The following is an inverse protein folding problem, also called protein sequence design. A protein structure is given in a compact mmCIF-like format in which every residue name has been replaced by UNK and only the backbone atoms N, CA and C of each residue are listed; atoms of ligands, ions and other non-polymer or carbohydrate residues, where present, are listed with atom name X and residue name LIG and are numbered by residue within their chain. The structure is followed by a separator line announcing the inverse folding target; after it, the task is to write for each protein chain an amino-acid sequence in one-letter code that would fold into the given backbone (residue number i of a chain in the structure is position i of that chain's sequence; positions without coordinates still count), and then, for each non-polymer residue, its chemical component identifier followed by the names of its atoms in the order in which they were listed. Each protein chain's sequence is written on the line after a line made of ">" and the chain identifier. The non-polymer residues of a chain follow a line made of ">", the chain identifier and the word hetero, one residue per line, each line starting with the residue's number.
data_IF_537196110376
#
_entry.id   IF_537196110376
#
_cell.length_a   1.000
_cell.length_b   1.000
_cell.length_c   1.000
_cell.angle_alpha   90.00
_cell.angle_beta   90.00
_cell.angle_gamma   90.00
#
_symmetry.space_group_name_H-M   'P 1'
#
loop_
_entity.id
_entity.type
_entity.pdbx_description
1 polymer ?
#
# COMPACT_ATOMS: atom_id res chain seq x y z
N UNK A 1 -21.60 -22.77 -10.69
CA UNK A 1 -22.35 -23.36 -11.89
C UNK A 1 -23.27 -24.18 -11.53
N UNK A 2 -23.22 -25.51 -10.71
CA UNK A 2 -23.81 -26.64 -10.52
C UNK A 2 -25.09 -26.23 -9.62
N UNK A 3 -24.94 -24.80 -8.74
CA UNK A 3 -26.03 -24.56 -8.19
C UNK A 3 -26.94 -24.04 -9.20
N UNK A 4 -26.69 -23.35 -9.99
CA UNK A 4 -27.70 -23.08 -11.74
C UNK A 4 -28.21 -24.08 -11.97
N UNK A 5 -27.41 -24.92 -12.94
CA UNK A 5 -27.52 -26.27 -13.47
C UNK A 5 -28.54 -27.24 -12.33
N UNK A 6 -28.67 -27.26 -10.85
CA UNK A 6 -29.76 -27.49 -10.40
C UNK A 6 -30.66 -26.71 -9.93
N UNK A 7 -30.71 -25.43 -10.07
CA UNK A 7 -32.03 -24.49 -10.55
C UNK A 7 -33.30 -24.70 -10.92
N UNK A 8 -34.03 -25.10 -10.38
CA UNK A 8 -35.55 -25.55 -10.77
C UNK A 8 -36.82 -24.32 -10.64
N UNK A 9 -36.54 -23.28 -10.59
CA UNK A 9 -37.58 -22.69 -10.22
C UNK A 9 -37.34 -20.64 -10.72
N UNK A 10 -36.44 -20.61 -9.63
CA UNK A 10 -35.80 -19.15 -9.62
C UNK A 10 -34.38 -19.18 -9.06
N UNK A 11 -33.54 -18.14 -10.15
CA UNK A 11 -32.23 -17.95 -9.33
C UNK A 11 -31.78 -15.96 -9.39
N UNK A 12 -31.25 -16.09 -7.99
CA UNK A 12 -31.29 -14.55 -7.73
C UNK A 12 -29.84 -14.08 -7.19
N UNK A 13 -29.39 -13.58 -8.16
CA UNK A 13 -27.88 -13.34 -8.21
C UNK A 13 -27.83 -11.55 -8.13
N UNK A 14 -26.76 -11.60 -7.38
CA UNK A 14 -26.02 -10.12 -7.15
C UNK A 14 -24.73 -10.21 -6.90
N UNK A 15 -24.21 -9.07 -7.97
CA UNK A 15 -22.54 -8.56 -7.90
C UNK A 15 -22.57 -7.53 -8.19
N UNK A 16 -21.20 -7.01 -8.30
CA UNK A 16 -21.02 -5.50 -8.23
C UNK A 16 -20.19 -5.65 -9.79
N UNK A 17 -19.84 -6.37 -10.20
CA UNK A 17 -19.11 -7.18 -11.49
C UNK A 17 -19.34 -8.46 -12.38
N UNK A 18 -19.81 -8.70 -13.07
CA UNK A 18 -20.23 -10.02 -13.87
C UNK A 18 -18.97 -10.53 -14.78
N UNK A 19 -18.13 -11.41 -14.86
CA UNK A 19 -17.50 -11.50 -16.09
C UNK A 19 -16.49 -12.75 -16.18
N UNK A 20 -17.50 -13.71 -15.54
CA UNK A 20 -17.32 -14.78 -15.92
C UNK A 20 -17.90 -15.64 -17.14
N UNK A 21 -17.20 -16.01 -17.99
CA UNK A 21 -18.56 -16.92 -19.15
C UNK A 21 -18.82 -17.97 -18.88
N UNK A 22 -18.36 -18.77 -17.95
CA UNK A 22 -18.78 -20.21 -17.18
C UNK A 22 -20.28 -20.07 -16.72
N UNK A 23 -19.78 -18.77 -15.84
CA UNK A 23 -21.57 -18.36 -15.41
C UNK A 23 -22.57 -17.70 -15.54
N UNK A 24 -22.07 -17.07 -17.37
CA UNK A 24 -23.02 -16.82 -18.39
C UNK A 24 -23.72 -17.79 -18.92
N UNK A 25 -22.78 -19.13 -19.25
CA UNK A 25 -23.42 -20.50 -20.08
C UNK A 25 -24.40 -21.01 -18.99
N UNK A 26 -23.74 -20.84 -17.28
CA UNK A 26 -24.41 -21.79 -16.31
C UNK A 26 -26.13 -20.83 -16.15
N UNK A 27 -26.35 -19.63 -16.43
CA UNK A 27 -27.95 -19.03 -16.79
C UNK A 27 -27.80 -18.92 -17.90
N UNK A 28 -27.22 -19.04 -18.97
CA UNK A 28 -28.23 -19.66 -20.32
C UNK A 28 -28.51 -20.36 -20.00
N UNK A 29 -27.97 -21.75 -19.51
CA UNK A 29 -28.76 -23.07 -19.65
C UNK A 29 -29.87 -23.25 -18.64
N UNK A 30 -30.01 -22.67 -17.56
CA UNK A 30 -31.02 -22.46 -16.50
C UNK A 30 -32.21 -21.40 -17.24
N UNK A 31 -31.95 -20.37 -18.07
CA UNK A 31 -33.09 -19.63 -18.59
C UNK A 31 -33.62 -21.11 -19.91
N UNK A 32 -33.28 -21.71 -20.49
CA UNK A 32 -33.12 -22.67 -21.49
C UNK A 32 -34.08 -23.76 -20.59
N UNK A 33 -33.87 -23.96 -19.66
CA UNK A 33 -34.96 -25.30 -18.62
C UNK A 33 -36.23 -24.11 -18.36
N UNK A 34 -36.14 -22.68 -18.27
CA UNK A 34 -37.67 -22.40 -17.80
C UNK A 34 -37.20 -22.00 -16.57
N UNK A 35 -36.20 -21.64 -15.91
CA UNK A 35 -35.62 -21.26 -14.62
C UNK A 35 -35.53 -19.70 -14.75
N UNK A 36 -36.84 -19.03 -13.74
CA UNK A 36 -36.57 -17.35 -14.06
C UNK A 36 -35.10 -16.77 -13.40
N UNK A 37 -34.84 -16.19 -14.01
CA UNK A 37 -33.61 -15.05 -13.81
C UNK A 37 -33.66 -13.93 -13.00
N UNK A 38 -32.96 -13.39 -12.30
CA UNK A 38 -33.30 -11.70 -11.92
C UNK A 38 -31.68 -11.74 -11.06
N UNK A 39 -31.20 -10.69 -12.13
CA UNK A 39 -29.87 -10.10 -11.73
C UNK A 39 -29.66 -8.55 -11.35
N UNK A 40 -28.51 -8.52 -10.33
CA UNK A 40 -28.96 -6.87 -9.54
C UNK A 40 -27.19 -6.25 -9.39
N UNK A 41 -26.77 -5.80 -10.07
CA UNK A 41 -25.54 -5.16 -10.75
C UNK A 41 -25.21 -3.80 -10.17
N UNK A 42 -24.03 -3.34 -10.31
CA UNK A 42 -23.91 -1.78 -10.18
C UNK A 42 -23.81 -1.24 -11.31
N UNK A 43 -24.15 -0.26 -11.49
CA UNK A 43 -24.38 0.82 -12.35
C UNK A 43 -23.14 0.99 -13.50
N UNK A 44 -23.20 0.94 -14.83
CA UNK A 44 -21.91 1.03 -15.51
C UNK A 44 -21.58 2.37 -15.06
N UNK A 45 -22.17 3.96 -14.64
CA UNK A 45 -21.68 5.29 -14.37
C UNK A 45 -20.57 4.90 -12.52
N UNK A 46 -21.04 3.73 -11.94
CA UNK A 46 -20.06 3.79 -10.77
C UNK A 46 -18.79 3.04 -11.33
N UNK A 47 -18.91 1.63 -12.70
CA UNK A 47 -18.16 1.45 -12.64
C UNK A 47 -16.81 1.91 -14.05
N UNK A 48 -16.87 2.85 -14.43
CA UNK A 48 -16.75 3.82 -15.08
C UNK A 48 -15.75 4.50 -14.07
N UNK A 49 -16.43 4.98 -12.89
CA UNK A 49 -15.29 6.20 -12.53
C UNK A 49 -14.13 5.11 -11.23
N UNK A 50 -14.63 3.97 -11.01
CA UNK A 50 -13.91 2.72 -10.41
C UNK A 50 -12.76 2.67 -11.05
N UNK A 51 -13.30 2.09 -12.27
CA UNK A 51 -11.88 1.60 -13.25
C UNK A 51 -10.75 3.21 -13.67
N UNK A 52 -11.31 4.46 -13.47
CA UNK A 52 -9.89 5.57 -13.28
C UNK A 52 -9.08 5.33 -12.33
N UNK A 53 -9.63 5.03 -11.40
CA UNK A 53 -8.46 5.05 -9.92
C UNK A 53 -7.49 3.71 -10.37
N UNK A 54 -7.59 2.61 -10.13
CA UNK A 54 -7.03 1.57 -10.63
C UNK A 54 -6.60 0.69 -12.26
N UNK A 55 -5.78 1.38 -13.34
CA UNK A 55 -5.86 1.42 -14.40
C UNK A 55 -4.75 -0.56 -15.02
N UNK A 56 -5.52 -0.19 -16.25
CA UNK A 56 -5.75 -1.91 -17.04
C UNK A 56 -6.31 -2.90 -16.33
N UNK A 57 -6.00 -3.25 -15.57
CA UNK A 57 -6.94 -4.75 -15.04
C UNK A 57 -8.31 -4.22 -14.99
N UNK A 58 -8.94 -3.34 -14.33
CA UNK A 58 -9.99 -3.10 -13.92
C UNK A 58 -11.12 -2.78 -15.54
N UNK A 59 -10.34 -1.91 -15.94
CA UNK A 59 -10.81 -1.71 -17.74
C UNK A 59 -11.30 -2.78 -18.28
N UNK A 60 -10.18 -3.85 -18.41
CA UNK A 60 -10.70 -5.41 -19.13
C UNK A 60 -11.80 -6.10 -18.49
N UNK A 61 -11.77 -5.82 -17.21
CA UNK A 61 -13.02 -6.36 -16.37
C UNK A 61 -14.75 -5.81 -16.54
N UNK A 62 -14.16 -4.16 -16.93
CA UNK A 62 -15.77 -3.85 -17.54
C UNK A 62 -15.87 -3.64 -18.75
N UNK A 63 -15.17 -4.19 -19.69
CA UNK A 63 -15.44 -4.66 -21.13
C UNK A 63 -16.01 -5.42 -20.80
N UNK A 64 -15.43 -6.73 -20.44
CA UNK A 64 -15.92 -8.14 -20.05
C UNK A 64 -17.96 -8.63 -19.67
N UNK A 65 -17.62 -7.71 -18.29
CA UNK A 65 -19.14 -7.20 -17.92
C UNK A 65 -19.92 -6.64 -19.02
N UNK A 66 -19.43 -5.75 -19.77
CA UNK A 66 -20.85 -5.28 -20.70
C UNK A 66 -20.91 -6.29 -21.93
N UNK A 67 -19.90 -7.18 -22.29
CA UNK A 67 -20.37 -8.02 -23.22
C UNK A 67 -21.00 -9.12 -22.43
N UNK A 68 -20.71 -9.41 -21.30
CA UNK A 68 -21.31 -10.66 -20.39
C UNK A 68 -23.29 -9.97 -20.65
N UNK A 69 -23.62 -8.93 -19.83
CA UNK A 69 -24.75 -8.33 -20.67
C UNK A 69 -25.22 -8.36 -21.50
N UNK A 70 -24.80 -8.03 -22.72
CA UNK A 70 -25.16 -8.32 -23.90
C UNK A 70 -25.30 -9.46 -23.89
N UNK A 71 -24.67 -10.52 -23.46
CA UNK A 71 -25.50 -11.88 -23.47
C UNK A 71 -26.49 -12.29 -23.36
N UNK A 72 -26.78 -11.78 -22.43
CA UNK A 72 -27.80 -12.18 -21.06
C UNK A 72 -29.02 -11.44 -21.43
N UNK A 73 -28.87 -10.48 -22.16
CA UNK A 73 -29.94 -9.42 -22.78
C UNK A 73 -31.19 -9.90 -22.98
N UNK A 74 -32.12 -10.10 -22.63
CA UNK A 74 -33.43 -10.66 -22.93
C UNK A 74 -33.69 -12.76 -22.96
N UNK A 75 -32.59 -12.50 -22.16
CA UNK A 75 -32.92 -14.12 -20.92
C UNK A 75 -33.03 -14.00 -19.71
N UNK A 76 -32.42 -12.85 -18.73
CA UNK A 76 -32.81 -12.25 -17.45
C UNK A 76 -32.85 -11.15 -17.66
N UNK A 77 -34.05 -11.25 -16.38
CA UNK A 77 -34.42 -9.45 -15.68
C UNK A 77 -33.00 -9.01 -15.20
N UNK A 78 -32.45 -8.32 -15.63
CA UNK A 78 -31.39 -7.63 -14.84
C UNK A 78 -31.32 -6.19 -14.81
N UNK A 79 -31.59 -5.81 -13.54
CA UNK A 79 -31.15 -4.45 -12.73
C UNK A 79 -30.07 -4.16 -12.37
N UNK A 80 -29.95 -2.69 -12.30
CA UNK A 80 -28.84 -1.91 -11.37
C UNK A 80 -29.48 -1.01 -11.27
N UNK A 81 -28.03 -0.02 -9.99
CA UNK A 81 -27.92 0.81 -9.46
C UNK A 81 -26.73 1.28 -8.87
N UNK A 82 -26.22 2.40 -8.83
CA UNK A 82 -25.17 3.07 -8.09
C UNK A 82 -24.89 2.13 -6.87
N UNK A 83 -25.59 2.29 -5.97
CA UNK A 83 -24.95 1.69 -4.68
C UNK A 83 -24.90 0.41 -4.29
N UNK A 84 -25.51 -0.80 -5.64
CA UNK A 84 -25.18 -2.06 -5.43
C UNK A 84 -23.74 -2.66 -4.94
N UNK A 85 -23.18 -3.05 -4.26
CA UNK A 85 -22.19 -3.63 -4.04
C UNK A 85 -22.21 -5.18 -3.87
N UNK A 86 -23.21 -5.90 -2.72
CA UNK A 86 -23.86 -6.96 -2.49
C UNK A 86 -23.00 -7.95 -3.84
N UNK A 87 -22.54 -9.44 -3.62
CA UNK A 87 -22.34 -10.27 -3.87
C UNK A 87 -22.84 -11.97 -3.52
N UNK A 88 -23.99 -12.09 -4.10
CA UNK A 88 -24.11 -13.31 -3.48
C UNK A 88 -25.35 -14.21 -5.04
N UNK A 89 -25.76 -15.52 -4.63
CA UNK A 89 -26.68 -16.33 -5.34
C UNK A 89 -27.84 -16.92 -4.82
N UNK A 90 -28.93 -17.06 -4.87
CA UNK A 90 -29.80 -17.79 -4.13
C UNK A 90 -30.82 -18.86 -5.38
N UNK A 91 -30.90 -19.56 -5.01
CA UNK A 91 -31.57 -20.47 -6.01
C UNK A 91 -32.87 -21.20 -5.06
N UNK A 92 -34.13 -21.61 -5.60
CA UNK A 92 -35.43 -21.73 -5.25
C UNK A 92 -35.79 -21.53 -4.03
N UNK A 93 -36.07 -20.17 -3.31
CA UNK A 93 -36.01 -19.69 -2.04
C UNK A 93 -37.40 -20.12 -1.32
N UNK A 94 -38.79 -19.95 -2.87
CA UNK A 94 -39.95 -20.74 -2.00
C UNK A 94 -40.04 -22.30 -1.78
N UNK A 95 -38.94 -22.98 -2.16
CA UNK A 95 -39.47 -24.10 -1.76
C UNK A 95 -38.42 -24.63 -0.67
N UNK A 96 -38.64 -24.89 0.52
CA UNK A 96 -37.52 -25.28 1.53
C UNK A 96 -36.26 -26.35 1.00
N UNK A 97 -36.93 -27.23 0.79
CA UNK A 97 -35.61 -28.53 0.13
C UNK A 97 -34.84 -28.21 -0.64
N UNK A 98 -35.24 -27.49 -1.58
CA UNK A 98 -34.94 -26.64 -2.35
C UNK A 98 -33.58 -25.23 -2.45
N UNK A 99 -34.51 -24.49 -1.30
CA UNK A 99 -33.72 -23.58 -1.16
C UNK A 99 -32.47 -23.39 -1.04
N UNK A 100 -31.42 -23.12 -1.66
CA UNK A 100 -29.83 -22.92 -1.44
C UNK A 100 -29.19 -21.28 -1.81
N UNK A 101 -28.33 -21.07 -0.85
CA UNK A 101 -27.87 -19.68 -1.38
C UNK A 101 -26.50 -19.92 -0.95
N UNK A 102 -25.46 -18.64 -1.66
CA UNK A 102 -24.25 -18.29 -1.23
C UNK A 102 -24.23 -17.08 -0.86
N UNK A 103 -22.93 -16.82 -0.10
CA UNK A 103 -22.50 -15.17 0.35
C UNK A 103 -21.54 -14.86 0.01
N UNK A 104 -20.83 -14.04 -0.86
CA UNK A 104 -19.13 -14.16 -1.19
C UNK A 104 -18.93 -13.14 -1.10
N UNK A 105 -17.41 -13.16 -0.88
CA UNK A 105 -17.11 -11.22 -0.41
C UNK A 105 -16.16 -11.34 -1.92
N UNK A 106 -16.11 -12.37 -2.75
CA UNK A 106 -15.24 -11.66 -4.15
C UNK A 106 -16.76 -11.73 -5.03
N UNK A 107 -16.18 -10.41 -5.77
CA UNK A 107 -17.36 -10.82 -6.91
C UNK A 107 -17.48 -11.75 -8.30
N UNK A 108 -18.64 -12.23 -9.30
CA UNK A 108 -17.92 -13.41 -9.92
C UNK A 108 -17.55 -13.25 -11.08
N UNK A 109 -16.41 -13.28 -10.86
CA UNK A 109 -14.99 -13.08 -11.91
C UNK A 109 -13.97 -13.82 -11.29
N UNK A 110 -12.85 -13.51 -11.84
CA UNK A 110 -11.25 -14.21 -11.69
C UNK A 110 -11.20 -13.98 -10.23
N UNK A 111 -11.43 -13.24 -9.59
CA UNK A 111 -11.62 -12.74 -8.18
C UNK A 111 -11.97 -14.28 -6.92
N UNK A 112 -12.67 -15.02 -7.84
CA UNK A 112 -13.00 -16.12 -7.49
C UNK A 112 -11.56 -17.65 -7.19
N UNK A 113 -10.67 -17.38 -8.05
CA UNK A 113 -9.65 -17.97 -8.32
C UNK A 113 -8.52 -16.93 -7.65
N UNK A 114 -8.25 -15.96 -7.68
CA UNK A 114 -7.06 -15.26 -7.34
C UNK A 114 -6.89 -14.37 -6.47
N UNK A 115 -8.08 -14.31 -5.76
CA UNK A 115 -7.89 -13.51 -4.64
C UNK A 115 -8.44 -14.01 -3.83
N UNK A 116 -7.41 -13.50 -2.25
CA UNK A 116 -7.80 -14.08 -1.22
C UNK A 116 -9.48 -14.04 -0.53
N UNK A 117 -10.24 -14.25 -0.48
CA UNK A 117 -11.36 -14.18 -0.52
C UNK A 117 -12.50 -15.24 0.02
N UNK A 118 -13.51 -14.93 0.70
CA UNK A 118 -14.40 -16.25 1.41
C UNK A 118 -15.69 -16.03 0.57
N UNK A 119 -16.26 -17.38 0.68
CA UNK A 119 -17.59 -17.63 0.02
C UNK A 119 -18.22 -19.00 1.51
N UNK A 120 -19.48 -18.63 1.78
CA UNK A 120 -20.39 -19.38 2.87
C UNK A 120 -21.90 -19.89 1.97
N UNK A 121 -21.95 -21.12 2.01
CA UNK A 121 -23.00 -21.67 1.93
C UNK A 121 -24.02 -21.59 3.26
N UNK A 122 -25.47 -20.51 3.12
CA UNK A 122 -26.13 -20.64 3.99
C UNK A 122 -27.38 -21.49 3.80
N UNK A 123 -28.06 -21.81 5.43
CA UNK A 123 -29.07 -22.55 5.14
C UNK A 123 -30.31 -22.26 4.58
N UNK A 124 -31.78 -23.09 4.53
CA UNK A 124 -32.69 -22.59 4.02
C UNK A 124 -33.33 -21.23 4.41
N UNK A 125 -33.12 -21.20 5.41
CA UNK A 125 -33.80 -19.70 6.23
C UNK A 125 -32.54 -18.59 5.89
N UNK A 126 -31.83 -19.05 6.01
CA UNK A 126 -30.57 -17.46 5.40
C UNK A 126 -31.05 -17.59 3.85
N UNK A 127 -30.91 -18.34 3.57
CA UNK A 127 -31.50 -18.70 1.43
C UNK A 127 -32.89 -17.61 1.34
N UNK A 128 -33.74 -17.73 2.36
CA UNK A 128 -35.26 -16.85 2.31
C UNK A 128 -34.78 -15.76 2.81
N UNK A 129 -33.96 -15.00 3.69
CA UNK A 129 -33.62 -13.68 4.37
C UNK A 129 -32.99 -13.08 3.18
N UNK A 130 -31.72 -13.97 2.75
CA UNK A 130 -31.05 -13.48 1.52
C UNK A 130 -32.03 -13.00 0.33
N UNK A 131 -32.78 -14.00 0.01
CA UNK A 131 -34.01 -13.50 -0.88
C UNK A 131 -34.98 -12.20 -0.51
N UNK A 132 -35.76 -11.99 0.45
CA UNK A 132 -35.90 -10.83 0.95
C UNK A 132 -35.26 -9.50 0.54
N UNK A 133 -33.58 -9.26 1.34
CA UNK A 133 -33.31 -8.87 0.54
C UNK A 133 -32.62 -8.37 -0.58
N UNK A 134 -32.87 -9.43 -1.25
CA UNK A 134 -32.57 -9.16 -3.17
C UNK A 134 -33.81 -8.46 -3.99
N UNK A 135 -35.21 -8.87 -3.22
CA UNK A 135 -36.93 -8.53 -3.58
C UNK A 135 -36.40 -7.19 -3.42
N UNK A 136 -36.04 -6.30 -2.01
CA UNK A 136 -36.06 -5.37 -1.53
C UNK A 136 -35.39 -4.59 -2.51
N UNK A 137 -33.80 -4.60 -2.50
CA UNK A 137 -33.12 -4.19 -3.36
C UNK A 137 -34.02 -4.24 -4.82
N UNK A 138 -33.63 -5.00 -5.31
CA UNK A 138 -34.29 -5.33 -7.01
C UNK A 138 -35.53 -4.49 -7.13
N UNK A 139 -36.62 -4.13 -6.57
CA UNK A 139 -38.20 -3.90 -6.84
C UNK A 139 -38.22 -2.44 -6.50
N UNK A 140 -36.93 -2.22 -5.31
CA UNK A 140 -37.30 -0.61 -4.25
C UNK A 140 -36.41 0.67 -4.92
N UNK A 141 -35.06 -0.07 -4.87
CA UNK A 141 -33.79 0.51 -4.77
C UNK A 141 -32.81 0.58 -6.28
N UNK A 142 -33.64 -0.40 -7.24
CA UNK A 142 -33.08 -0.88 -8.51
C UNK A 142 -33.55 0.46 -9.31
N UNK A 143 -32.43 1.00 -10.27
CA UNK A 143 -32.17 2.30 -10.76
C UNK A 143 -32.60 2.10 -12.48
N UNK A 144 -31.89 1.04 -12.89
CA UNK A 144 -32.02 0.87 -13.89
C UNK A 144 -32.23 -0.66 -14.56
N UNK A 145 -32.85 -0.65 -15.96
CA UNK A 145 -33.46 -2.20 -15.91
C UNK A 145 -32.40 -2.69 -17.35
N UNK A 146 -32.23 -4.03 -18.04
CA UNK A 146 -31.56 -3.98 -19.01
C UNK A 146 -32.88 -4.73 -20.22
N UNK A 147 -32.97 -3.58 -20.74
CA UNK A 147 -34.20 -3.44 -22.18
C UNK A 147 -34.20 -4.22 -23.38
N UNK A 148 -32.56 -4.27 -23.62
CA UNK A 148 -31.60 -5.15 -24.86
C UNK A 148 -30.23 -5.00 -24.74
N UNK A 149 -29.15 -5.48 -25.55
CA UNK A 149 -28.29 -5.02 -25.55
C UNK A 149 -27.76 -4.02 -25.78
N UNK A 150 -26.61 -3.43 -25.10
CA UNK A 150 -26.30 -2.21 -24.29
C UNK A 150 -27.49 -1.30 -24.04
N UNK A 151 -28.61 -1.40 -23.45
CA UNK A 151 -29.49 -0.61 -23.11
C UNK A 151 -30.35 -0.59 -21.93
N UNK A 152 -29.51 -0.44 -21.20
CA UNK A 152 -29.71 0.14 -19.65
C UNK A 152 -30.90 1.03 -19.55
N UNK A 153 -32.29 0.95 -19.22
CA UNK A 153 -33.43 2.19 -19.20
C UNK A 153 -33.71 2.29 -17.83
N UNK A 154 -33.70 3.60 -17.45
CA UNK A 154 -34.60 4.37 -16.11
C UNK A 154 -35.81 3.52 -15.74
N UNK A 155 -35.75 3.23 -14.39
CA UNK A 155 -37.44 2.29 -14.45
C UNK A 155 -38.00 2.96 -12.79
N UNK A 156 -38.88 3.46 -13.12
CA UNK A 156 -39.85 4.09 -11.63
C UNK A 156 -40.04 3.57 -10.57
N UNK A 157 -39.32 3.98 -9.30
CA UNK A 157 -39.19 2.85 -7.97
C UNK A 157 -40.24 3.04 -7.32
N UNK A 158 -41.39 3.24 -8.11
CA UNK A 158 -42.42 2.41 -7.35
C UNK A 158 -43.43 1.81 -7.92
N UNK A 159 -42.83 0.34 -7.59
CA UNK A 159 -43.48 -1.02 -8.02
C UNK A 159 -44.50 -1.03 -7.35
N UNK A 160 -45.78 -1.87 -8.18
CA UNK A 160 -47.29 -1.23 -6.80
C UNK A 160 -47.48 -2.82 -5.79
N UNK A 161 -46.68 -3.80 -5.91
CA UNK A 161 -46.35 -4.84 -4.96
C UNK A 161 -44.64 -4.66 -4.39
N UNK A 162 -44.51 -3.44 -3.52
CA UNK A 162 -43.61 -3.19 -2.23
C UNK A 162 -43.20 -4.74 -1.81
N UNK A 163 -42.09 -5.10 -1.46
CA UNK A 163 -41.95 -6.58 -0.40
C UNK A 163 -41.67 -5.92 0.52
N UNK A 164 -42.06 -6.63 1.46
CA UNK A 164 -41.81 -6.65 2.80
C UNK A 164 -40.26 -6.21 3.39
N UNK A 165 -39.74 -5.17 4.26
CA UNK A 165 -38.70 -4.41 4.37
C UNK A 165 -37.94 -5.74 5.03
N UNK A 166 -37.01 -5.50 4.88
CA UNK A 166 -35.36 -7.44 5.29
C UNK A 166 -35.67 -6.93 6.37
N UNK A 167 -36.02 -8.04 7.43
CA UNK A 167 -36.11 -8.29 8.73
C UNK A 167 -35.60 -9.06 9.28
N UNK A 168 -33.90 -9.82 8.94
CA UNK A 168 -33.95 -10.61 9.69
C UNK A 168 -32.53 -10.59 10.78
N UNK A 169 -32.90 -11.97 11.60
CA UNK A 169 -31.41 -11.69 13.00
C UNK A 169 -30.32 -12.43 12.46
N UNK A 170 -30.37 -12.98 11.65
CA UNK A 170 -29.01 -13.47 10.92
C UNK A 170 -28.44 -13.54 9.61
N UNK A 171 -29.06 -12.55 8.74
CA UNK A 171 -28.88 -12.03 7.58
C UNK A 171 -29.19 -10.57 7.68
N UNK A 172 -28.57 -9.51 7.44
CA UNK A 172 -28.50 -8.19 7.90
C UNK A 172 -28.06 -7.39 6.23
N UNK A 173 -28.64 -6.13 6.06
CA UNK A 173 -28.31 -5.47 5.03
C UNK A 173 -27.59 -3.88 5.54
N UNK A 174 -27.22 -3.08 4.40
CA UNK A 174 -27.47 -1.84 4.71
C UNK A 174 -28.19 -1.63 3.20
N UNK A 175 -29.05 -0.81 3.40
CA UNK A 175 -30.16 -0.46 2.42
C UNK A 175 -29.77 1.21 2.06
N UNK A 176 -30.53 1.71 1.26
CA UNK A 176 -30.38 3.44 0.80
C UNK A 176 -30.86 4.15 2.21
N UNK A 177 -31.67 3.80 2.67
CA UNK A 177 -31.67 4.78 4.27
C UNK A 177 -31.99 3.86 5.36
N UNK A 178 -30.98 2.66 5.31
CA UNK A 178 -30.91 1.45 6.84
C UNK A 178 -29.48 1.30 6.52
N UNK A 179 -29.21 0.82 8.32
CA UNK A 179 -27.59 0.74 8.76
C UNK A 179 -27.56 -0.37 9.51
N UNK A 180 -28.74 -1.55 9.03
CA UNK A 180 -28.52 -2.83 10.12
C UNK A 180 -27.66 -3.85 9.72
N UNK A 181 -26.56 -3.60 9.37
CA UNK A 181 -25.53 -4.26 8.56
C UNK A 181 -24.43 -3.83 9.89
N UNK A 182 -23.99 -2.20 9.81
CA UNK A 182 -22.98 -2.14 10.72
C UNK A 182 -23.54 -1.93 11.83
N UNK A 183 -24.87 -1.85 12.53
CA UNK A 183 -25.30 -2.22 13.97
C UNK A 183 -24.98 -3.41 14.01
N UNK A 184 -25.22 -4.16 13.46
CA UNK A 184 -24.76 -5.78 13.35
C UNK A 184 -23.28 -6.06 13.75
N UNK A 185 -22.73 -5.41 13.27
CA UNK A 185 -21.04 -4.87 13.35
C UNK A 185 -20.21 -4.69 14.36
N UNK A 186 -20.92 -3.44 15.10
CA UNK A 186 -20.75 -2.77 15.95
C UNK A 186 -21.20 -3.69 17.42
N UNK A 187 -22.40 -4.37 17.32
CA UNK A 187 -22.95 -5.15 18.72
C UNK A 187 -21.75 -5.84 18.78
N UNK A 188 -21.18 -6.90 17.48
CA UNK A 188 -20.36 -8.22 17.47
C UNK A 188 -19.22 -7.33 18.53
N UNK A 189 -18.72 -6.10 17.84
CA UNK A 189 -17.38 -5.75 18.33
C UNK A 189 -17.38 -5.15 19.74
N UNK A 190 -18.72 -4.57 20.16
CA UNK A 190 -18.66 -3.84 21.63
C UNK A 190 -19.09 -5.05 22.23
N UNK A 191 -19.40 -6.07 22.05
CA UNK A 191 -19.82 -7.38 22.88
C UNK A 191 -18.54 -8.36 23.08
N UNK A 192 -17.69 -7.90 22.14
CA UNK A 192 -15.94 -8.70 22.66
C UNK A 192 -15.53 -8.54 23.65
N UNK A 193 -14.83 -9.81 24.01
CA UNK A 193 -14.52 -10.53 25.88
C UNK A 193 -13.14 -10.83 25.24
N UNK A 194 -12.87 -11.64 24.01
CA UNK A 194 -11.43 -12.35 24.67
C UNK A 194 -10.72 -11.59 23.16
N UNK A 195 -11.43 -11.64 21.71
CA UNK A 195 -10.85 -11.53 20.75
C UNK A 195 -11.77 -11.08 19.82
N UNK A 196 -10.90 -10.27 18.76
CA UNK A 196 -11.57 -10.49 17.44
C UNK A 196 -10.95 -10.31 16.32
N UNK A 197 -11.16 -11.04 15.19
CA UNK A 197 -10.38 -11.11 14.09
C UNK A 197 -11.03 -10.76 12.86
N UNK A 198 -10.57 -9.74 12.58
CA UNK A 198 -11.20 -9.00 11.11
C UNK A 198 -10.48 -8.66 9.53
N UNK A 199 -11.54 -9.82 8.65
CA UNK A 199 -10.60 -8.98 7.57
C UNK A 199 -11.13 -8.09 6.95
N UNK A 200 -10.48 -6.90 5.95
CA UNK A 200 -11.46 -6.36 5.19
C UNK A 200 -10.79 -4.99 4.17
N UNK A 201 -11.04 -5.33 3.22
CA UNK A 201 -9.96 -4.58 1.43
C UNK A 201 -10.20 -3.38 2.18
N UNK A 202 -11.24 -2.50 2.59
CA UNK A 202 -11.74 -1.15 3.02
C UNK A 202 -11.42 -0.71 4.26
N UNK A 203 -10.39 0.42 5.05
CA UNK A 203 -10.72 0.42 5.99
C UNK A 203 -10.44 2.12 6.66
N UNK A 204 -11.67 2.45 6.57
CA UNK A 204 -11.71 4.16 6.87
C UNK A 204 -11.74 4.62 8.86
N UNK A 205 -10.70 5.32 8.78
CA UNK A 205 -9.81 5.62 9.88
C UNK A 205 -11.12 6.12 10.73
N UNK A 206 -11.73 6.86 9.97
CA UNK A 206 -13.17 7.83 11.00
C UNK A 206 -14.39 7.19 11.37
N UNK A 207 -14.44 5.58 10.44
CA UNK A 207 -15.49 5.30 10.83
C UNK A 207 -15.71 4.28 12.01
N UNK A 208 -16.90 4.33 12.53
CA UNK A 208 -17.15 3.90 13.66
C UNK A 208 -16.79 2.35 14.01
N UNK A 209 -16.69 1.97 13.33
CA UNK A 209 -16.41 0.20 13.12
C UNK A 209 -15.03 0.00 13.22
N UNK A 210 -13.69 1.05 12.75
CA UNK A 210 -13.00 1.09 13.05
C UNK A 210 -12.12 1.82 14.19
N UNK A 211 -13.07 2.72 14.92
CA UNK A 211 -13.19 3.49 16.14
C UNK A 211 -13.47 2.34 17.35
N UNK A 212 -14.37 1.56 16.88
CA UNK A 212 -14.71 0.88 18.12
C UNK A 212 -13.90 -0.82 17.80
N UNK A 213 -13.18 -1.20 17.07
CA UNK A 213 -11.90 -2.16 17.23
C UNK A 213 -10.58 -1.30 18.15
N UNK A 214 -10.87 0.03 17.99
CA UNK A 214 -9.63 0.63 18.78
C UNK A 214 -10.04 0.23 20.25
N UNK A 215 -11.38 0.89 20.65
CA UNK A 215 -11.74 0.34 21.82
C UNK A 215 -11.68 -0.74 22.22
N UNK A 216 -12.09 -2.18 21.17
CA UNK A 216 -12.27 -3.30 21.92
C UNK A 216 -10.06 -3.79 22.47
N UNK A 217 -9.15 -3.07 21.81
CA UNK A 217 -8.18 -3.36 21.80
C UNK A 217 -7.84 -2.34 23.11
N UNK A 218 -7.73 -1.18 23.64
CA UNK A 218 -8.05 -0.86 25.07
C UNK A 218 -8.45 -1.39 25.89
N UNK A 219 -9.65 -2.20 25.92
CA UNK A 219 -10.52 -2.79 26.81
C UNK A 219 -9.35 -4.41 27.13
N UNK A 220 -8.65 -4.33 26.59
CA UNK A 220 -7.98 -5.64 26.42
C UNK A 220 -8.41 -6.77 25.97
N UNK A 221 -9.09 -6.49 25.05
CA UNK A 221 -9.51 -7.78 23.92
C UNK A 221 -8.30 -7.89 23.08
N UNK A 222 -7.63 -9.40 22.69
CA UNK A 222 -7.12 -9.39 21.58
C UNK A 222 -7.89 -8.66 19.86
N UNK A 223 -7.40 -8.04 19.34
CA UNK A 223 -7.67 -7.71 17.80
C UNK A 223 -6.46 -7.85 17.19
N UNK A 224 -6.87 -8.68 15.79
CA UNK A 224 -6.12 -8.62 14.48
C UNK A 224 -6.84 -8.19 13.46
N UNK A 225 -6.57 -8.02 12.61
CA UNK A 225 -6.66 -6.92 11.32
C UNK A 225 -5.96 -7.84 9.80
N UNK A 226 -6.80 -7.95 9.11
CA UNK A 226 -6.05 -8.53 7.58
C UNK A 226 -6.85 -7.72 7.12
N UNK A 227 -5.81 -6.98 6.47
CA UNK A 227 -5.70 -6.36 5.15
C UNK A 227 -4.95 -6.00 3.72
N UNK A 228 -5.83 -5.66 2.80
CA UNK A 228 -4.45 -5.47 1.77
C UNK A 228 -3.47 -4.14 1.73
N UNK A 229 -2.53 -4.43 1.34
CA UNK A 229 -1.20 -2.64 1.48
C UNK A 229 -1.70 -1.77 0.59
N UNK A 230 -2.15 -1.03 1.04
CA UNK A 230 -2.89 0.14 -0.41
C UNK A 230 -3.01 1.56 0.35
N UNK A 231 -2.45 2.69 -0.29
CA UNK A 231 -2.84 3.99 0.41
C UNK A 231 -3.83 4.51 0.61
N UNK A 232 -5.54 3.74 0.22
CA UNK A 232 -6.91 4.41 0.56
C UNK A 232 -7.23 3.48 2.00
N UNK A 233 -6.47 2.31 2.51
CA UNK A 233 -6.06 1.51 4.07
C UNK A 233 -5.14 2.69 4.68
N UNK A 234 -4.16 3.41 4.39
CA UNK A 234 -2.84 3.45 5.07
C UNK A 234 -3.27 4.41 6.65
N UNK A 235 -4.40 5.11 6.51
CA UNK A 235 -4.75 6.26 7.69
C UNK A 235 -5.32 5.12 9.03
N UNK A 236 -6.25 4.23 8.55
CA UNK A 236 -7.02 3.45 9.18
C UNK A 236 -5.92 2.10 9.69
N UNK A 237 -5.08 1.83 8.82
CA UNK A 237 -4.24 0.68 9.59
C UNK A 237 -3.33 1.58 10.66
N UNK A 238 -2.85 2.86 9.91
CA UNK A 238 -1.58 3.33 11.38
C UNK A 238 -2.41 3.56 12.49
N UNK A 239 -3.69 3.90 12.74
CA UNK A 239 -4.58 4.08 13.33
C UNK A 239 -4.62 2.84 14.71
N UNK A 240 -5.19 1.50 13.70
CA UNK A 240 -4.84 0.42 14.57
C UNK A 240 -3.96 -0.11 14.83
N UNK A 241 -2.72 0.15 13.96
CA UNK A 241 -1.47 0.10 14.49
C UNK A 241 -0.70 0.63 15.57
N UNK A 242 -1.13 2.21 15.84
CA UNK A 242 -0.91 2.64 16.71
C UNK A 242 -1.52 2.49 18.12
N UNK A 243 -3.05 1.98 17.65
CA UNK A 243 -3.94 1.37 19.61
C UNK A 243 -3.08 -0.03 19.81
N UNK A 244 -1.79 -0.65 19.12
CA UNK A 244 -1.35 -1.91 19.72
C UNK A 244 -2.12 -3.02 18.79
N UNK A 245 -3.07 -2.94 17.80
CA UNK A 245 -3.68 -3.90 16.94
C UNK A 245 -2.56 -4.53 15.88
N UNK A 246 -2.39 -5.79 16.24
CA UNK A 246 -2.18 -6.51 15.18
C UNK A 246 -2.30 -6.47 14.21
N UNK A 247 -1.94 -5.53 12.90
CA UNK A 247 -2.58 -5.05 11.36
C UNK A 247 -1.53 -6.18 10.54
N UNK A 248 -2.15 -7.22 9.98
CA UNK A 248 -1.55 -8.27 9.20
C UNK A 248 -1.94 -8.16 7.70
N UNK A 249 -0.82 -8.04 6.47
CA UNK A 249 -1.24 -8.05 5.12
C UNK A 249 -0.81 -8.99 3.96
N UNK A 250 -1.48 -9.05 3.06
CA UNK A 250 -1.47 -9.68 1.74
C UNK A 250 -2.19 -8.94 0.45
N UNK A 251 -1.21 -8.96 -0.65
CA UNK A 251 -1.35 -8.22 -1.62
C UNK A 251 -2.73 -8.59 -2.55
N UNK A 252 -3.04 -10.19 -2.11
CA UNK A 252 -4.50 -10.43 -2.46
C UNK A 252 -5.78 -10.50 -1.99
N UNK A 253 -5.80 -10.01 -1.31
CA UNK A 253 -6.60 -10.15 0.21
C UNK A 253 -7.72 -9.14 0.13
N UNK A 254 -8.83 -9.88 -0.45
CA UNK A 254 -9.83 -9.11 -0.34
C UNK A 254 -11.30 -9.48 0.87
N UNK A 255 -10.85 -10.64 1.14
CA UNK A 255 -12.13 -10.68 2.33
C UNK A 255 -12.77 -9.97 2.86
N UNK A 256 -13.90 -10.17 3.74
CA UNK A 256 -14.48 -9.29 4.10
C UNK A 256 -15.25 -10.45 5.32
N UNK A 257 -15.07 -10.30 6.57
CA UNK A 257 -15.37 -10.83 7.81
C UNK A 257 -15.08 -10.20 8.86
N UNK A 258 -16.26 -10.44 10.06
CA UNK A 258 -15.69 -10.26 11.36
C UNK A 258 -16.19 -11.16 12.46
N UNK A 259 -14.65 -12.23 13.12
CA UNK A 259 -14.72 -13.06 13.96
C UNK A 259 -15.00 -12.38 15.33
N UNK A 260 -15.99 -12.99 16.31
CA UNK A 260 -15.49 -12.73 17.61
C UNK A 260 -15.87 -13.72 18.56
N UNK A 261 -15.13 -14.01 19.43
CA UNK A 261 -15.48 -15.11 20.30
C UNK A 261 -16.24 -16.39 19.84
N UNK A 262 -15.62 -16.51 18.63
CA UNK A 262 -16.29 -17.74 18.18
C UNK A 262 -17.44 -17.68 17.30
N UNK A 263 -18.04 -16.50 17.15
CA UNK A 263 -19.00 -15.82 16.19
C UNK A 263 -18.48 -15.74 14.89
N UNK A 264 -18.74 -15.77 13.51
CA UNK A 264 -18.60 -15.40 12.84
C UNK A 264 -19.61 -14.71 11.91
N UNK A 265 -19.40 -13.27 10.96
CA UNK A 265 -19.96 -12.42 10.17
C UNK A 265 -19.33 -12.44 9.35
N UNK A 266 -20.07 -12.88 8.15
CA UNK A 266 -19.69 -13.29 6.74
C UNK A 266 -20.05 -11.87 5.68
N UNK A 267 -19.41 -10.74 5.22
CA UNK A 267 -20.33 -10.07 4.82
C UNK A 267 -19.51 -9.57 3.16
N UNK A 268 -20.54 -8.60 2.40
CA UNK A 268 -19.75 -7.86 1.25
C UNK A 268 -19.11 -6.29 1.36
N UNK A 269 -19.14 -6.23 2.42
CA UNK A 269 -18.77 -4.69 3.26
C UNK A 269 -18.01 -4.61 3.67
N UNK A 270 -17.14 -3.82 3.13
CA UNK A 270 -15.65 -2.77 4.05
C UNK A 270 -15.62 -2.43 5.17
N UNK A 271 -14.68 -1.93 6.31
CA UNK A 271 -15.24 -1.11 7.03
C UNK A 271 -14.88 0.38 6.69
N UNK A 272 -15.77 0.79 6.06
CA UNK A 272 -15.98 2.17 5.25
C UNK A 272 -17.63 2.85 5.33
N UNK A 273 -17.55 3.69 5.09
CA UNK A 273 -18.97 4.21 4.87
C UNK A 273 -19.70 3.93 3.70
N UNK A 274 -18.81 3.89 2.27
CA UNK A 274 -19.75 3.28 1.10
C UNK A 274 -20.05 2.05 1.43
N UNK A 275 -19.25 0.89 2.16
CA UNK A 275 -19.95 -0.59 2.75
C UNK A 275 -21.14 -0.46 4.25
N UNK A 276 -20.86 -0.02 4.78
CA UNK A 276 -21.28 0.15 6.01
C UNK A 276 -22.94 1.10 6.33
N UNK A 277 -22.73 2.47 5.83
CA UNK A 277 -23.51 3.20 5.45
C UNK A 277 -24.53 3.68 3.88
N UNK A 278 -23.98 3.12 3.49
CA UNK A 278 -24.30 4.35 1.86
C UNK A 278 -24.73 3.13 0.93
N UNK A 279 -23.74 1.97 1.04
CA UNK A 279 -23.76 0.60 -0.61
C UNK A 279 -25.66 -0.35 0.06
N UNK A 280 -25.34 -0.53 -1.04
CA UNK A 280 -26.37 -1.76 -0.80
C UNK A 280 -25.18 -3.29 -0.68
N UNK A 281 -25.37 -3.49 0.94
CA UNK A 281 -23.86 -5.02 1.13
C UNK A 281 -24.93 -5.64 1.96
N UNK A 282 -24.01 -6.87 2.37
CA UNK A 282 -24.88 -7.79 2.83
C UNK A 282 -24.54 -8.45 3.67
N UNK A 283 -24.55 -8.89 5.18
CA UNK A 283 -23.71 -10.01 5.86
C UNK A 283 -24.64 -10.78 6.61
N UNK A 284 -23.94 -12.02 6.63
CA UNK A 284 -24.70 -13.01 7.77
C UNK A 284 -23.94 -13.76 8.78
N UNK A 285 -24.87 -13.97 9.60
CA UNK A 285 -24.22 -14.81 10.64
C UNK A 285 -24.35 -16.06 10.70
N UNK A 286 -23.16 -16.87 10.53
CA UNK A 286 -22.84 -18.00 10.17
C UNK A 286 -23.17 -19.48 11.24
N UNK A 287 -23.35 -20.38 10.62
CA UNK A 287 -24.10 -21.46 11.84
C UNK A 287 -22.48 -21.62 12.94
N UNK A 288 -21.92 -22.29 14.09
CA UNK A 288 -21.13 -22.25 14.92
C UNK A 288 -19.93 -23.33 14.02
N UNK A 289 -20.49 -24.46 13.16
CA UNK A 289 -19.89 -25.32 12.46
C UNK A 289 -18.95 -24.22 11.46
N UNK A 290 -19.93 -23.70 10.55
CA UNK A 290 -19.15 -22.38 9.48
C UNK A 290 -18.05 -21.22 10.66
N UNK A 291 -18.58 -20.97 11.45
CA UNK A 291 -18.26 -20.21 12.22
C UNK A 291 -16.60 -20.68 12.74
N UNK A 292 -16.78 -21.93 13.00
CA UNK A 292 -15.49 -22.47 13.49
C UNK A 292 -14.67 -22.74 12.19
N UNK A 293 -15.27 -22.60 10.93
CA UNK A 293 -14.04 -22.97 9.68
C UNK A 293 -13.64 -21.57 8.73
N UNK A 294 -14.21 -20.56 9.52
CA UNK A 294 -14.22 -19.44 9.25
C UNK A 294 -13.24 -18.90 9.79
N UNK A 295 -13.28 -18.89 11.20
CA UNK A 295 -12.17 -18.16 12.79
C UNK A 295 -10.76 -19.77 12.18
N UNK A 296 -11.20 -20.48 11.63
CA UNK A 296 -9.44 -21.06 11.51
C UNK A 296 -8.95 -20.89 10.39
N UNK A 297 -9.80 -20.24 9.07
CA UNK A 297 -9.47 -19.86 8.14
C UNK A 297 -8.48 -18.58 7.99
N UNK A 298 -9.41 -17.76 8.82
CA UNK A 298 -8.45 -16.25 9.25
C UNK A 298 -7.33 -16.24 10.00
N UNK A 299 -7.08 -17.45 10.87
CA UNK A 299 -6.03 -17.72 11.86
C UNK A 299 -4.99 -18.30 10.95
N UNK A 300 -5.47 -19.45 10.01
CA UNK A 300 -4.51 -20.00 8.57
C UNK A 300 -3.82 -18.28 7.71
N UNK A 301 -4.61 -17.46 7.42
CA UNK A 301 -4.17 -16.29 7.07
C UNK A 301 -3.63 -15.45 7.83
N UNK A 302 -3.57 -14.88 8.98
CA UNK A 302 -2.90 -14.29 9.78
C UNK A 302 -1.09 -14.99 10.41
N UNK A 303 -1.40 -16.20 10.01
CA UNK A 303 -0.15 -17.04 10.24
C UNK A 303 0.75 -17.15 9.09
N UNK A 304 0.14 -17.08 8.31
CA UNK A 304 0.71 -16.94 6.42
C UNK A 304 0.90 -15.83 5.94
N UNK A 305 0.48 -14.60 6.21
CA UNK A 305 0.05 -13.32 5.58
C UNK A 305 2.22 -12.45 5.75
N UNK A 306 2.54 -11.98 4.59
CA UNK A 306 3.67 -12.39 4.72
C UNK A 306 4.01 -10.51 5.18
N UNK A 307 3.27 -9.76 5.19
CA UNK A 307 3.48 -7.99 5.95
C UNK A 307 2.41 -8.12 7.29
N UNK A 308 3.12 -7.06 7.56
CA UNK A 308 2.92 -6.60 9.15
C UNK A 308 2.94 -4.71 9.45
N UNK A 309 2.08 -4.14 9.37
CA UNK A 309 1.55 -3.15 9.70
C UNK A 309 2.49 -2.62 11.10
N UNK A 310 3.38 -1.60 11.62
CA UNK A 310 3.99 -1.56 12.66
C UNK A 310 4.36 0.02 12.52
N UNK A 311 3.69 0.42 13.54
CA UNK A 311 3.66 1.95 13.93
C UNK A 311 4.96 3.11 14.61
N UNK A 312 5.86 1.42 15.16
CA UNK A 312 6.72 2.09 15.96
C UNK A 312 8.31 1.37 15.04
N UNK A 313 7.88 1.26 13.73
CA UNK A 313 9.42 0.76 12.67
C UNK A 313 10.19 1.54 12.46
N UNK A 314 11.46 1.31 13.10
CA UNK A 314 12.81 1.99 12.66
C UNK A 314 13.39 0.97 11.60
N UNK A 315 14.22 2.38 10.97
CA UNK A 315 15.15 1.65 9.68
C UNK A 315 15.82 0.58 10.20
N UNK A 316 16.04 0.40 11.60
CA UNK A 316 17.04 -0.89 12.21
C UNK A 316 16.28 -2.11 12.33
N UNK A 317 14.90 -1.83 12.63
CA UNK A 317 14.32 -3.08 12.76
C UNK A 317 13.92 -4.54 11.85
N UNK A 318 13.96 -3.95 10.27
CA UNK A 318 13.70 -4.90 9.44
C UNK A 318 15.02 -4.73 8.30
N UNK A 319 15.49 -6.09 8.17
CA UNK A 319 16.46 -6.29 7.41
C UNK A 319 15.15 -7.16 6.27
N UNK A 320 15.16 -7.11 5.71
CA UNK A 320 14.05 -7.14 4.62
C UNK A 320 13.18 -5.71 3.55
N UNK A 321 11.89 -6.37 2.94
CA UNK A 321 11.76 -5.76 2.29
C UNK A 321 10.17 -4.75 3.26
N UNK A 322 10.56 -3.11 3.11
CA UNK A 322 9.91 -2.56 3.52
C UNK A 322 8.66 -1.79 2.48
N UNK A 323 7.81 -1.62 2.69
CA UNK A 323 6.71 -0.95 1.86
C UNK A 323 6.56 0.47 3.41
N UNK A 324 6.32 1.93 2.80
CA UNK A 324 5.76 2.91 3.50
C UNK A 324 4.31 3.02 3.26
N UNK A 325 3.69 2.94 4.05
CA UNK A 325 2.42 3.06 4.24
C UNK A 325 2.02 3.80 3.27
N UNK A 326 2.55 4.69 2.70
CA UNK A 326 1.76 5.38 1.70
C UNK A 326 1.79 5.40 0.69
N UNK A 327 2.41 4.27 0.22
CA UNK A 327 3.00 3.41 -0.92
C UNK A 327 2.08 2.26 -1.10
N UNK A 328 1.59 1.94 -2.32
CA UNK A 328 1.04 0.27 -2.46
C UNK A 328 2.33 -0.75 -2.92
N UNK A 329 2.37 -1.68 -2.36
CA UNK A 329 3.38 -2.83 -3.09
C UNK A 329 3.77 -2.81 -4.45
N UNK A 330 2.97 -2.33 -5.02
CA UNK A 330 2.65 -2.12 -6.49
C UNK A 330 4.25 -0.80 -6.77
N UNK A 331 3.52 -0.02 -5.93
CA UNK A 331 4.55 1.25 -6.46
C UNK A 331 5.90 1.07 -5.98
N UNK A 332 6.35 0.20 -5.30
CA UNK A 332 7.97 -0.22 -5.09
C UNK A 332 8.04 -0.40 -3.56
N UNK A 333 9.05 -1.67 -3.63
CA UNK A 333 9.47 -2.68 -2.21
C UNK A 333 10.70 -1.81 -1.99
N UNK A 334 10.77 -1.25 -1.09
CA UNK A 334 12.58 -0.28 -1.00
C UNK A 334 13.35 -2.03 -0.14
N UNK A 335 14.09 -2.29 -0.46
CA UNK A 335 15.15 -3.25 0.48
C UNK A 335 15.70 -2.32 1.68
N UNK A 336 15.90 -2.92 2.85
CA UNK A 336 16.42 -2.09 3.89
C UNK A 336 18.39 -3.67 4.34
N UNK A 337 18.93 -2.45 3.66
CA UNK A 337 20.23 -3.21 3.71
C UNK A 337 21.10 -3.14 4.76
N UNK A 338 21.98 -4.07 5.49
CA UNK A 338 22.89 -3.78 6.67
C UNK A 338 23.90 -2.70 6.31
N UNK A 339 24.12 -2.37 5.13
CA UNK A 339 25.28 -1.15 5.14
C UNK A 339 25.30 -0.54 3.84
N UNK A 340 25.74 0.55 3.14
CA UNK A 340 26.25 0.57 1.88
C UNK A 340 27.48 1.72 2.23
N UNK A 341 28.65 1.26 1.48
CA UNK A 341 30.01 2.08 1.77
C UNK A 341 29.75 3.22 -0.14
N UNK A 342 29.90 4.70 0.13
CA UNK A 342 29.74 5.73 -0.42
C UNK A 342 31.41 6.44 -0.67
N UNK A 343 32.18 5.82 -1.79
CA UNK A 343 33.26 7.42 -2.03
C UNK A 343 32.95 8.18 -2.45
N UNK A 344 33.51 9.54 -1.62
CA UNK A 344 33.30 10.38 -1.72
C UNK A 344 34.45 11.20 -2.89
N UNK A 345 34.88 12.37 -3.41
CA UNK A 345 35.87 12.85 -3.96
C UNK A 345 36.76 13.30 -3.22
N UNK A 346 37.96 13.14 -3.82
CA UNK A 346 39.41 13.17 -2.53
C UNK A 346 38.85 14.77 -2.18
N UNK A 347 39.73 15.28 -1.28
CA UNK A 347 39.68 16.52 -0.31
C UNK A 347 41.09 17.52 -0.18
N UNK A 348 41.32 18.50 -0.68
CA UNK A 348 42.69 18.86 -1.03
C UNK A 348 42.83 19.54 0.97
N UNK A 349 43.67 19.20 1.13
CA UNK A 349 44.46 19.81 2.67
C UNK A 349 44.57 21.20 2.79
N UNK A 350 44.74 22.50 3.42
CA UNK A 350 45.08 23.10 3.59
C UNK A 350 46.60 23.43 3.50
N UNK A 351 47.28 22.30 3.65
CA UNK A 351 48.88 22.31 3.85
C UNK A 351 49.27 21.15 4.16
N UNK A 352 50.45 20.87 3.03
CA UNK A 352 51.05 19.73 2.99
C UNK A 352 51.48 18.82 4.09
N UNK A 353 51.45 19.40 5.20
CA UNK A 353 52.08 18.79 6.74
C UNK A 353 51.05 18.74 7.62
N UNK A 354 49.73 19.30 7.31
CA UNK A 354 48.74 19.21 8.15
C UNK A 354 47.29 18.60 7.07
N UNK A 355 47.74 17.46 7.27
CA UNK A 355 46.20 16.54 6.43
C UNK A 355 45.19 16.34 6.94
N UNK A 356 45.46 16.80 8.23
CA UNK A 356 44.59 16.24 9.52
C UNK A 356 43.57 17.40 9.43
N UNK A 357 44.10 18.35 8.43
CA UNK A 357 43.13 20.55 8.76
C UNK A 357 42.32 19.75 7.66
N UNK A 358 42.57 18.85 6.33
CA UNK A 358 41.52 18.72 5.65
C UNK A 358 40.15 18.93 6.12
N UNK A 359 39.74 19.59 4.75
CA UNK A 359 38.03 19.85 5.59
C UNK A 359 36.91 18.80 5.18
N UNK A 360 36.13 17.98 6.21
CA UNK A 360 35.65 17.15 6.14
C UNK A 360 34.42 16.91 4.54
N UNK A 361 34.38 16.52 4.11
CA UNK A 361 33.22 16.79 2.98
C UNK A 361 32.15 16.97 2.73
N UNK A 362 31.11 17.20 2.20
CA UNK A 362 29.43 17.24 2.38
C UNK A 362 29.31 15.66 2.28
N UNK A 363 28.58 15.35 3.15
CA UNK A 363 28.13 13.82 3.80
C UNK A 363 26.66 13.64 3.46
N UNK A 364 26.67 13.54 2.00
CA UNK A 364 24.88 12.99 1.70
C UNK A 364 24.96 11.86 1.51
N UNK A 365 24.03 11.19 1.88
CA UNK A 365 23.92 9.60 1.40
C UNK A 365 23.10 9.38 -0.25
N UNK A 366 23.41 8.88 -0.96
CA UNK A 366 23.26 8.40 -2.23
C UNK A 366 23.10 6.94 -1.94
N UNK A 367 22.40 6.30 -1.51
CA UNK A 367 21.93 4.80 -2.29
C UNK A 367 21.13 4.61 -3.53
N UNK A 368 21.69 3.04 -3.70
CA UNK A 368 21.00 2.66 -4.93
C UNK A 368 19.02 2.91 -4.69
N UNK A 369 18.79 3.10 -5.94
CA UNK A 369 17.10 3.10 -5.92
C UNK A 369 16.87 1.87 -5.19
N UNK A 370 15.87 2.17 -4.78
CA UNK A 370 14.97 0.71 -4.25
C UNK A 370 15.94 0.66 -2.51
N UNK A 371 17.06 0.55 -2.09
CA UNK A 371 17.61 0.18 -0.87
C UNK A 371 17.77 1.47 -0.11
N UNK A 372 17.56 1.15 1.25
CA UNK A 372 17.07 1.56 2.33
C UNK A 372 18.56 1.08 3.29
N UNK A 373 19.87 1.75 3.37
CA UNK A 373 21.13 1.47 4.33
C UNK A 373 20.18 1.89 5.25
N UNK A 374 20.69 0.75 6.02
CA UNK A 374 20.98 1.25 7.92
C UNK A 374 22.10 1.86 8.39
N UNK A 375 23.17 1.47 7.80
CA UNK A 375 24.39 2.26 8.03
C UNK A 375 24.90 2.61 6.60
N UNK A 376 25.46 3.94 6.16
CA UNK A 376 26.28 4.88 5.18
C UNK A 376 27.65 4.97 5.72
N UNK A 377 28.62 4.28 5.26
CA UNK A 377 29.88 4.56 5.46
C UNK A 377 30.43 5.48 4.41
N UNK A 378 31.08 6.82 3.93
CA UNK A 378 31.49 7.20 4.03
C UNK A 378 33.11 7.18 3.68
N UNK A 379 33.50 6.94 2.50
CA UNK A 379 35.18 7.11 2.32
C UNK A 379 35.25 7.72 1.34
N UNK A 380 36.68 8.35 1.48
CA UNK A 380 37.15 9.44 0.55
C UNK A 380 38.86 9.48 1.01
N UNK A 381 39.21 9.84 0.42
CA UNK A 381 40.73 10.12 0.04
C UNK A 381 41.72 11.64 0.69
N UNK A 382 42.03 12.01 1.65
CA UNK A 382 42.92 13.22 1.58
C UNK A 382 44.44 13.30 0.94
N UNK A 383 44.38 14.53 -0.03
CA UNK A 383 45.13 15.10 -0.99
C UNK A 383 46.07 16.40 -0.21
N UNK A 384 47.51 15.83 -0.45
CA UNK A 384 47.89 17.19 0.09
C UNK A 384 48.10 18.73 -1.49
N UNK A 385 47.95 19.93 -0.56
CA UNK A 385 47.91 20.45 -1.96
C UNK A 385 48.70 20.63 -2.63
N UNK A 386 48.82 20.83 -4.19
CA UNK A 386 49.93 21.22 -4.78
C UNK A 386 50.13 23.15 -5.40
N UNK A 387 51.32 23.09 -5.86
CA UNK A 387 51.52 24.12 -6.47
C UNK A 387 50.96 25.11 -7.09
N UNK A 388 50.21 25.73 -7.16
CA UNK A 388 49.46 26.48 -8.24
C UNK A 388 49.83 26.77 -9.45
N UNK A 389 49.27 26.47 -10.43
CA UNK A 389 50.10 26.73 -11.53
C UNK A 389 50.11 28.39 -11.93
N UNK A 390 51.49 28.47 -12.01
CA UNK A 390 51.48 30.08 -12.88
C UNK A 390 52.11 30.97 -11.07
N UNK A 391 52.66 29.76 -10.34
CA UNK A 391 53.19 30.50 -9.23
C UNK A 391 54.41 31.00 -9.71
N UNK A 392 54.94 32.07 -9.27
CA UNK A 392 56.69 32.39 -9.75
C UNK A 392 57.25 32.60 -8.21
N UNK A 393 58.71 32.13 -7.80
CA UNK A 393 59.41 31.47 -7.47
C UNK A 393 59.79 33.30 -6.92
N UNK A 394 60.11 32.80 -5.18
CA UNK A 394 60.34 34.56 -4.49
C UNK A 394 61.73 33.62 -4.15
N UNK A 395 62.26 34.67 -4.41
CA UNK A 395 63.92 35.05 -3.83
C UNK A 395 63.92 36.31 -3.04
N UNK A 396 65.35 35.30 -1.80
CA UNK A 396 65.54 36.43 -0.84
C UNK A 396 66.97 36.91 -1.45
N UNK A 397 67.15 38.01 -0.73
CA UNK A 397 68.50 38.79 -1.08
C UNK A 397 69.13 38.64 0.31
N UNK A 398 70.64 38.11 0.33
CA UNK A 398 71.84 38.09 0.92
C UNK A 398 72.62 38.68 0.57
N UNK A 399 73.30 39.44 1.77
CA UNK A 399 74.22 40.34 1.44
C UNK A 399 75.66 39.05 1.60
N UNK A 400 76.09 39.19 0.30
CA UNK A 400 77.80 38.42 0.10
C UNK A 400 79.02 39.36 -0.07
N UNK A 401 79.96 39.34 1.11
CA UNK A 401 81.27 39.62 0.63
C UNK A 401 82.14 39.32 -0.45
N UNK A 402 81.90 39.91 -1.73
CA UNK A 402 82.81 39.40 -2.52
C UNK A 402 84.21 40.21 -2.72
N UNK A 403 85.42 40.05 -3.05
CA UNK A 403 86.33 41.19 -3.41
C UNK A 403 86.34 41.79 -4.17
N UNK A 404 86.36 43.10 -3.96
CA UNK A 404 86.08 44.59 -4.87
C UNK A 404 87.46 44.79 -5.87
N UNK A 405 87.31 45.41 -6.98
CA UNK A 405 88.37 45.61 -7.75
C UNK A 405 89.73 45.90 -7.21
N UNK A 406 89.56 46.46 -5.98
CA UNK A 406 90.59 46.75 -5.21
C UNK A 406 91.04 46.02 -3.84
N UNK A 407 90.11 44.81 -3.96
CA UNK A 407 91.12 43.59 -3.04
C UNK A 407 90.46 43.98 -1.66
N UNK A 408 89.17 44.95 -1.18
CA UNK A 408 88.80 45.07 -0.44
C UNK A 408 87.20 44.05 -0.29
N UNK A 409 86.86 44.30 0.59
CA UNK A 409 85.51 43.03 0.80
C UNK A 409 84.37 44.52 0.21
N UNK A 410 83.38 44.00 -0.48
CA UNK A 410 82.29 45.04 -0.45
C UNK A 410 81.33 43.60 -1.16
N UNK A 411 80.17 44.25 0.15
CA UNK A 411 78.86 43.79 0.05
C UNK A 411 77.66 43.58 -1.20
N UNK A 412 77.21 42.56 -1.58
CA UNK A 412 76.83 42.58 -2.74
C UNK A 412 75.75 42.03 -2.51
N UNK A 413 74.20 42.73 -2.45
CA UNK A 413 73.13 42.04 -2.79
C UNK A 413 72.78 41.03 -3.67
N UNK A 414 72.66 39.33 -3.78
CA UNK A 414 72.52 38.50 -4.43
C UNK A 414 71.21 37.76 -4.15
N UNK A 415 70.08 37.73 -5.02
CA UNK A 415 68.60 37.15 -5.07
C UNK A 415 69.61 35.55 -5.49
N UNK A 416 69.15 34.81 -3.88
CA UNK A 416 69.38 33.67 -4.22
C UNK A 416 68.05 32.91 -3.88
N UNK A 417 67.97 31.18 -4.39
CA UNK A 417 66.71 30.75 -3.77
C UNK A 417 66.21 30.08 -2.75
N UNK A 418 65.02 30.64 -1.68
CA UNK A 418 64.71 30.00 -0.36
C UNK A 418 65.28 28.46 -0.86
N UNK A 419 65.65 27.81 0.63
CA UNK A 419 65.87 26.36 0.85
C UNK A 419 65.15 25.63 1.83
N UNK A 420 63.99 24.80 1.81
CA UNK A 420 62.91 24.81 0.50
C UNK A 420 62.68 25.90 -0.39
N UNK A 421 62.37 25.96 -1.60
CA UNK A 421 61.81 27.30 -2.10
C UNK A 421 60.56 27.68 -1.70
N UNK A 422 60.45 28.74 -2.22
CA UNK A 422 59.36 29.52 -1.88
C UNK A 422 58.78 30.23 -3.01
N UNK A 423 57.28 30.35 -3.39
CA UNK A 423 56.60 30.42 -4.66
C UNK A 423 55.43 31.89 -3.68
N UNK A 424 55.15 32.67 -4.86
CA UNK A 424 54.17 33.61 -4.80
C UNK A 424 52.85 33.32 -5.80
N UNK A 425 51.66 33.53 -5.37
CA UNK A 425 50.28 33.20 -6.40
C UNK A 425 49.23 33.64 -5.63
N UNK A 426 48.17 34.49 -6.38
CA UNK A 426 47.48 35.59 -5.94
C UNK A 426 47.45 36.22 -4.22
N UNK A 427 48.64 37.02 -4.18
CA UNK A 427 49.05 37.59 -3.13
C UNK A 427 49.00 36.48 -1.74
N UNK A 428 49.27 34.77 -1.85
CA UNK A 428 49.44 33.92 -1.05
C UNK A 428 51.10 33.66 -1.30
N UNK A 429 51.88 32.92 0.16
CA UNK A 429 53.27 32.38 -0.53
C UNK A 429 53.02 31.16 0.19
N UNK A 430 53.59 30.37 -0.79
CA UNK A 430 53.81 28.68 -0.56
C UNK A 430 55.42 28.14 -0.46
N UNK A 431 55.40 27.37 0.18
CA UNK A 431 56.64 26.48 0.42
C UNK A 431 56.36 25.53 -0.26
N UNK A 432 57.54 24.82 -0.89
CA UNK A 432 57.37 23.61 -1.84
C UNK A 432 58.23 22.81 -1.19
N UNK A 433 57.30 21.64 -0.41
CA UNK A 433 58.06 20.42 -0.01
C UNK A 433 58.57 19.26 -1.11
N UNK A 434 59.89 19.16 -1.36
CA UNK A 434 60.34 18.32 -2.24
C UNK A 434 60.44 16.74 -1.83
N UNK A 435 60.85 16.98 -0.78
CA UNK A 435 60.82 15.60 -0.50
C UNK A 435 60.47 15.28 1.72
N UNK A 436 60.27 14.54 1.81
CA UNK A 436 59.56 14.07 3.52
C UNK A 436 60.74 14.33 4.36
N UNK A 437 62.16 14.56 4.07
CA UNK A 437 63.14 14.67 4.81
C UNK A 437 63.05 16.46 5.03
N UNK A 438 62.52 17.50 4.62
CA UNK A 438 62.43 18.74 4.23
C UNK A 438 61.52 19.11 5.04
N UNK A 439 60.64 18.27 5.95
CA UNK A 439 59.32 18.64 6.45
C UNK A 439 59.44 19.98 7.55
N UNK A 440 60.93 19.25 8.39
CA UNK A 440 60.81 20.12 9.77
C UNK A 440 61.26 21.66 9.10
N UNK A 441 62.33 21.98 8.31
CA UNK A 441 62.67 22.97 7.34
C UNK A 441 61.74 24.15 6.26
N UNK A 442 60.50 22.78 5.96
CA UNK A 442 59.93 23.66 5.50
C UNK A 442 58.85 24.80 6.43
N UNK A 443 58.49 23.58 7.64
CA UNK A 443 57.25 23.99 8.26
C UNK A 443 57.96 25.43 8.97
N UNK A 444 59.13 25.55 9.34
CA UNK A 444 59.84 26.90 10.22
C UNK A 444 59.58 27.89 8.99
N UNK A 445 60.39 27.88 7.75
CA UNK A 445 60.21 28.93 6.92
C UNK A 445 58.71 29.30 6.79
N UNK A 446 58.20 28.03 6.47
CA UNK A 446 56.68 28.39 6.18
C UNK A 446 55.63 29.27 7.11
N UNK A 447 56.52 28.86 8.59
CA UNK A 447 55.94 29.74 10.23
C UNK A 447 56.36 31.48 9.63
N UNK A 448 57.93 31.78 9.24
CA UNK A 448 58.19 32.82 9.41
C UNK A 448 57.77 33.56 8.28
N UNK A 449 56.82 33.33 6.94
CA UNK A 449 56.69 33.57 5.81
C UNK A 449 55.49 33.56 5.81
N UNK A 450 54.50 32.85 7.03
CA UNK A 450 52.89 32.83 7.02
C UNK A 450 52.62 32.11 5.80
N UNK A 451 53.03 31.10 5.02
CA UNK A 451 53.10 30.41 3.88
C UNK A 451 52.32 29.17 4.20
N UNK A 452 51.88 28.66 3.19
CA UNK A 452 51.06 26.92 3.29
C UNK A 452 52.24 26.15 2.78
N UNK A 453 52.12 25.12 3.22
CA UNK A 453 53.60 24.16 2.31
C UNK A 453 52.38 23.35 1.40
N UNK A 454 53.11 23.21 0.46
CA UNK A 454 52.58 22.95 -0.44
C UNK A 454 53.44 21.42 -1.34
N UNK A 455 53.20 20.32 -2.02
CA UNK A 455 53.71 19.85 -3.55
C UNK A 455 54.48 20.51 -4.20
N UNK A 456 55.11 19.96 -5.01
CA UNK A 456 55.64 20.28 -6.34
C UNK A 456 54.57 20.47 -7.37
#
# INVERSE_FOLDING_TARGET
>A
MAALDGATEVALLSSFLLAEDRLADAMLRAAQRGVRLYVLTASEQRIGKVVREDEVFEQRMAEQHKKLLDRLAGKVLLRSAEHIHAKFLVVDPQTPARARAWLSTANFNKALEDSVELGVALDPAGARALAACFQWAFWCEAERELRGPGRLMEIRRKHPATPSRPADSAVCATLQDGTALRDRVMALIHGARREILVASYGIGAEHPAVKALIEAANRGVRVVVLTRPRRAVAAGVAALAAAGISVLAHDKLHAKAVCVDGQALVMTANLEAQGLDKGFEIGAIVSPDTACVVERTLREWADTFPWVYRADATRGDHLGDFCAAEAALRDGITRVTPSCTQSLPAVVAPDALHLEDAPTPTLKPSPLAGELPRLVRFTWEVIPPRLPKGATERFQEVEREEAGKDGKPRKVKTRVSHDPRVFEHDNKTYVVLPQAEDSERARRLAADLGAKVVLP
#
